data_IF_032615602525
#
_entry.id   IF_032615602525
#
_cell.length_a   1.000
_cell.length_b   1.000
_cell.length_c   1.000
_cell.angle_alpha   90.00
_cell.angle_beta   90.00
_cell.angle_gamma   90.00
#
_symmetry.space_group_name_H-M   'P 1'
#
loop_
_entity.id
_entity.type
_entity.pdbx_description
1 polymer ?
#
# COMPACT_ATOMS: atom_id res chain seq x y z
N UNK A 1 40.24 22.67 -16.57
CA UNK A 1 39.12 23.64 -16.55
C UNK A 1 38.67 24.32 -17.60
N UNK A 2 39.96 24.52 -18.13
CA UNK A 2 39.60 25.37 -19.87
C UNK A 2 38.62 24.53 -20.80
N UNK A 3 38.89 22.97 -20.68
CA UNK A 3 37.68 22.19 -21.55
C UNK A 3 36.36 22.09 -21.13
N UNK A 4 36.11 22.05 -19.98
CA UNK A 4 34.81 22.60 -18.82
C UNK A 4 34.06 23.60 -19.37
N UNK A 5 34.79 24.82 -19.64
CA UNK A 5 34.24 26.56 -20.31
C UNK A 5 34.08 26.48 -21.75
N UNK A 6 34.72 25.28 -22.21
CA UNK A 6 34.51 25.08 -23.91
C UNK A 6 33.18 24.51 -23.83
N UNK A 7 33.08 23.52 -23.21
CA UNK A 7 31.75 22.42 -23.31
C UNK A 7 30.56 23.02 -22.68
N UNK A 8 30.40 24.11 -21.90
CA UNK A 8 29.23 24.76 -21.40
C UNK A 8 29.42 25.69 -22.83
N UNK A 9 30.38 26.36 -23.22
CA UNK A 9 29.64 27.65 -24.53
C UNK A 9 29.49 26.80 -25.52
N UNK A 10 29.80 25.49 -25.96
CA UNK A 10 29.26 24.67 -26.96
C UNK A 10 27.67 24.20 -26.86
N UNK A 11 27.30 23.83 -25.66
CA UNK A 11 25.94 23.82 -25.09
C UNK A 11 25.22 24.33 -25.41
N UNK A 12 25.77 26.16 -24.75
CA UNK A 12 24.99 27.18 -25.32
C UNK A 12 24.66 27.87 -27.05
N UNK A 13 25.33 27.63 -27.33
CA UNK A 13 25.69 27.94 -29.04
C UNK A 13 24.37 26.70 -30.16
N UNK A 14 24.22 25.78 -29.37
CA UNK A 14 23.08 25.14 -29.78
C UNK A 14 21.73 24.28 -29.14
N UNK A 15 20.96 25.27 -28.50
CA UNK A 15 20.48 25.61 -27.31
C UNK A 15 19.05 24.50 -27.13
N UNK A 16 18.42 24.35 -28.71
CA UNK A 16 17.14 23.75 -29.02
C UNK A 16 17.63 22.16 -28.56
N UNK A 17 18.93 21.82 -29.11
CA UNK A 17 19.56 20.10 -29.39
C UNK A 17 19.91 19.83 -28.13
N UNK A 18 20.63 20.82 -27.17
CA UNK A 18 21.27 20.46 -25.80
C UNK A 18 19.88 20.59 -24.92
N UNK A 19 19.06 21.20 -24.98
CA UNK A 19 17.74 21.44 -24.29
C UNK A 19 16.77 19.75 -24.18
N UNK A 20 16.89 19.69 -25.82
CA UNK A 20 15.92 18.24 -26.33
C UNK A 20 16.87 16.89 -25.70
N UNK A 21 18.04 16.80 -25.36
CA UNK A 21 18.86 16.08 -25.31
C UNK A 21 19.23 15.65 -23.35
N UNK A 22 19.15 16.89 -22.74
CA UNK A 22 19.07 17.08 -21.64
C UNK A 22 17.50 16.88 -21.03
N UNK A 23 16.65 16.88 -21.56
CA UNK A 23 15.12 17.37 -21.58
C UNK A 23 14.79 15.68 -21.21
N UNK A 24 15.29 14.67 -22.32
CA UNK A 24 15.07 13.10 -22.59
C UNK A 24 15.73 12.29 -21.39
N UNK A 25 16.83 12.82 -20.53
CA UNK A 25 17.78 12.04 -19.80
C UNK A 25 16.81 12.50 -18.71
N UNK A 26 16.68 14.15 -18.15
CA UNK A 26 16.46 14.12 -17.13
C UNK A 26 14.65 13.47 -17.04
N UNK A 27 13.68 13.20 -17.74
CA UNK A 27 12.57 12.43 -17.79
C UNK A 27 12.73 10.98 -17.55
N UNK A 28 13.68 10.73 -18.10
CA UNK A 28 14.28 8.84 -17.49
C UNK A 28 14.11 9.24 -16.09
N UNK A 29 15.07 9.75 -15.84
CA UNK A 29 15.78 9.85 -14.45
C UNK A 29 14.48 10.31 -13.45
N UNK A 30 13.80 11.12 -13.48
CA UNK A 30 12.77 11.46 -12.72
C UNK A 30 11.64 10.25 -12.91
N UNK A 31 11.28 9.84 -13.56
CA UNK A 31 10.20 9.05 -13.65
C UNK A 31 11.06 7.26 -13.15
N UNK A 32 12.09 7.04 -13.13
CA UNK A 32 12.67 5.80 -11.88
C UNK A 32 12.49 5.87 -10.70
N UNK A 33 12.93 7.91 -10.88
CA UNK A 33 12.97 7.86 -9.27
C UNK A 33 11.13 7.84 -8.72
N UNK A 34 10.45 8.27 -9.05
CA UNK A 34 8.57 8.40 -8.86
C UNK A 34 8.70 7.18 -8.74
N UNK A 35 9.03 6.32 -10.27
CA UNK A 35 8.19 5.09 -10.06
C UNK A 35 8.78 3.97 -8.71
N UNK A 36 10.21 3.97 -8.18
CA UNK A 36 11.00 3.72 -6.74
C UNK A 36 10.12 4.34 -6.04
N UNK A 37 10.05 5.12 -5.92
CA UNK A 37 9.21 6.09 -4.25
C UNK A 37 8.05 5.44 -4.43
N UNK A 38 7.28 5.54 -5.55
CA UNK A 38 5.62 4.90 -5.33
C UNK A 38 5.91 3.47 -4.56
N UNK A 39 6.75 2.31 -5.02
CA UNK A 39 6.45 1.10 -5.24
C UNK A 39 7.23 1.54 -3.25
N UNK A 40 8.02 1.95 -2.77
CA UNK A 40 8.74 1.72 -1.55
C UNK A 40 7.65 2.33 -0.52
N UNK A 41 7.13 3.59 -1.25
CA UNK A 41 5.87 3.96 -0.41
C UNK A 41 4.68 3.00 -0.11
N UNK A 42 4.25 2.36 -1.26
CA UNK A 42 3.32 1.88 -1.19
C UNK A 42 3.52 -0.12 -0.13
N UNK A 43 5.00 -0.19 -0.42
CA UNK A 43 5.52 -1.32 0.72
C UNK A 43 5.45 -0.68 1.92
N UNK A 44 6.13 0.59 2.45
CA UNK A 44 6.27 0.61 4.04
C UNK A 44 4.44 1.26 4.10
N UNK A 45 3.94 2.01 3.45
CA UNK A 45 2.61 1.99 4.07
C UNK A 45 2.04 0.29 4.73
N UNK A 46 1.81 -0.51 3.73
CA UNK A 46 1.39 -2.02 3.61
C UNK A 46 1.85 -2.30 5.05
N UNK A 47 2.90 -2.30 5.13
CA UNK A 47 4.18 -3.22 6.16
C UNK A 47 3.40 -2.29 7.44
N UNK A 48 3.00 -1.07 7.67
CA UNK A 48 2.96 -0.53 9.12
C UNK A 48 1.37 -0.59 9.26
N UNK A 49 0.76 -0.94 8.35
CA UNK A 49 -0.32 -1.69 8.51
C UNK A 49 -1.18 -2.36 9.15
N UNK A 50 -0.14 -3.53 8.67
CA UNK A 50 0.23 -4.33 9.23
C UNK A 50 0.82 -4.71 10.33
N UNK A 51 1.76 -4.55 10.58
CA UNK A 51 2.48 -4.00 12.05
C UNK A 51 1.78 -3.53 13.00
N UNK A 52 0.74 -2.33 12.62
CA UNK A 52 0.10 -1.65 13.72
C UNK A 52 -1.40 -2.79 14.17
N UNK A 53 -1.86 -3.54 13.72
CA UNK A 53 -2.60 -4.85 14.25
C UNK A 53 -1.78 -5.44 15.23
N UNK A 54 -0.65 -5.87 14.93
CA UNK A 54 -0.04 -6.76 16.75
C UNK A 54 0.67 -7.78 16.24
N UNK A 55 1.96 -7.72 16.85
CA UNK A 55 2.73 -8.91 16.30
C UNK A 55 2.42 -10.39 16.62
N UNK A 56 1.52 -10.93 16.63
CA UNK A 56 1.29 -12.35 16.39
C UNK A 56 0.14 -12.68 15.77
N UNK A 57 -0.50 -12.07 14.61
CA UNK A 57 -1.42 -12.49 14.19
C UNK A 57 -1.57 -13.48 12.83
N UNK A 58 -2.63 -14.19 13.42
CA UNK A 58 -2.51 -15.00 12.12
C UNK A 58 -4.11 -14.98 11.32
N UNK A 59 -4.85 -14.83 10.27
CA UNK A 59 -6.08 -14.60 9.41
C UNK A 59 -6.00 -15.99 8.79
N UNK A 60 -7.42 -16.15 8.85
CA UNK A 60 -8.20 -17.39 8.07
C UNK A 60 -9.25 -16.64 7.35
N UNK A 61 -8.54 -16.48 5.86
CA UNK A 61 -9.73 -16.14 5.00
C UNK A 61 -10.26 -17.21 4.21
N UNK A 62 -11.39 -16.85 3.36
CA UNK A 62 -11.96 -17.53 2.58
C UNK A 62 -11.69 -17.83 1.37
N UNK A 63 -11.43 -19.60 0.63
CA UNK A 63 -10.71 -19.43 -0.47
C UNK A 63 -8.93 -19.61 -0.38
N UNK A 64 -8.59 -20.15 -1.21
CA UNK A 64 -7.46 -20.28 -1.65
C UNK A 64 -6.32 -19.30 -1.92
N UNK A 65 -5.62 -18.37 -1.28
CA UNK A 65 -4.45 -17.42 -1.74
C UNK A 65 -3.51 -18.32 -2.90
N UNK A 66 -3.25 -17.97 -3.89
CA UNK A 66 -1.97 -18.67 -5.18
C UNK A 66 -2.54 -19.73 -5.95
N UNK A 67 -3.91 -20.26 -5.03
CA UNK A 67 -4.42 -21.44 -6.27
C UNK A 67 -4.66 -20.95 -7.80
N UNK A 68 -4.65 -21.91 -9.25
CA UNK A 68 -5.23 -21.63 -10.30
C UNK A 68 -6.24 -21.80 -9.27
N UNK A 69 -7.21 -20.40 -10.30
CA UNK A 69 -8.36 -20.38 -10.18
C UNK A 69 -9.30 -21.46 -11.49
N UNK A 70 -10.03 -22.51 -10.89
CA UNK A 70 -10.83 -22.63 -11.82
C UNK A 70 -11.27 -22.34 -12.86
N UNK A 71 -11.55 -22.48 -14.11
CA UNK A 71 -11.75 -21.90 -15.27
C UNK A 71 -13.77 -21.51 -14.87
N UNK A 72 -13.84 -20.72 -14.32
CA UNK A 72 -15.23 -20.39 -13.74
C UNK A 72 -15.75 -20.12 -12.65
N UNK A 73 -15.18 -20.52 -11.51
CA UNK A 73 -15.87 -20.62 -10.11
C UNK A 73 -15.41 -19.71 -8.80
N UNK A 74 -16.43 -18.85 -9.01
CA UNK A 74 -16.08 -18.15 -7.56
C UNK A 74 -16.29 -18.99 -6.50
N UNK A 75 -14.95 -19.19 -5.88
CA UNK A 75 -15.07 -19.91 -4.63
C UNK A 75 -15.62 -19.64 -3.38
N UNK A 76 -16.99 -20.09 -3.53
CA UNK A 76 -18.10 -19.80 -2.29
C UNK A 76 -17.91 -19.60 -1.16
N UNK A 77 -17.65 -18.70 -0.84
CA UNK A 77 -17.13 -18.36 1.23
C UNK A 77 -18.03 -19.65 1.79
N UNK A 78 -17.09 -20.52 2.55
CA UNK A 78 -17.13 -21.30 3.27
C UNK A 78 -17.40 -21.34 5.03
N UNK A 79 -16.76 -19.94 5.26
CA UNK A 79 -16.50 -20.09 6.80
C UNK A 79 -17.66 -19.57 7.28
N UNK A 80 -17.63 -20.13 9.01
CA UNK A 80 -19.00 -19.70 9.76
C UNK A 80 -18.34 -19.89 10.66
N UNK A 81 -19.46 -19.22 11.80
CA UNK A 81 -18.95 -18.86 13.23
C UNK A 81 -18.83 -20.14 14.01
N UNK A 82 -19.60 -21.45 13.62
CA UNK A 82 -18.96 -22.62 14.37
C UNK A 82 -17.53 -22.51 14.30
N UNK A 83 -16.72 -22.42 13.02
CA UNK A 83 -15.34 -22.65 12.47
C UNK A 83 -14.71 -21.77 14.07
N UNK A 84 -14.83 -20.50 13.96
CA UNK A 84 -13.92 -19.78 14.92
C UNK A 84 -14.46 -20.22 15.90
N UNK A 85 -15.61 -20.88 16.41
CA UNK A 85 -15.94 -21.38 17.75
C UNK A 85 -15.31 -22.70 17.85
N UNK A 86 -14.89 -23.06 17.02
CA UNK A 86 -14.28 -24.76 17.02
C UNK A 86 -12.61 -24.22 17.35
N UNK A 87 -12.23 -23.08 16.67
CA UNK A 87 -10.80 -22.69 17.02
C UNK A 87 -10.69 -22.40 18.12
N UNK A 88 -11.46 -21.33 18.75
CA UNK A 88 -11.61 -20.79 19.92
C UNK A 88 -11.65 -21.80 21.32
N UNK A 89 -11.75 -23.26 20.87
CA UNK A 89 -11.93 -24.08 22.00
C UNK A 89 -10.46 -25.05 21.43
N UNK A 90 -10.27 -25.67 20.43
CA UNK A 90 -9.32 -26.19 20.24
C UNK A 90 -7.87 -25.14 20.57
N UNK A 91 -7.41 -23.74 20.82
CA UNK A 91 -6.66 -23.34 20.75
C UNK A 91 -6.65 -22.62 22.38
N UNK A 92 -7.65 -23.39 23.08
CA UNK A 92 -7.90 -22.00 24.59
C UNK A 92 -6.12 -22.27 24.95
N UNK A 93 -5.61 -21.08 25.99
CA UNK A 93 -4.52 -20.99 26.24
C UNK A 93 -3.33 -20.88 25.65
N UNK A 94 -4.41 -21.16 24.32
CA UNK A 94 -2.63 -20.20 23.67
C UNK A 94 -2.48 -19.69 22.58
N UNK A 95 -3.83 -19.18 22.10
CA UNK A 95 -4.41 -18.04 20.86
C UNK A 95 -5.92 -17.49 21.79
N UNK A 96 -6.02 -16.11 21.52
CA UNK A 96 -7.31 -16.14 21.05
C UNK A 96 -7.98 -15.60 19.42
N UNK A 97 -9.55 -15.99 19.48
CA UNK A 97 -9.84 -16.12 18.31
C UNK A 97 -11.04 -15.18 17.96
N UNK A 98 -11.55 -14.63 17.12
CA UNK A 98 -12.19 -13.36 16.54
C UNK A 98 -13.00 -13.32 15.60
N UNK A 99 -14.10 -13.93 15.23
CA UNK A 99 -14.87 -13.99 13.97
C UNK A 99 -15.59 -12.19 13.21
N UNK A 100 -15.31 -12.48 12.62
CA UNK A 100 -15.52 -10.55 11.99
C UNK A 100 -16.17 -10.76 10.30
N UNK A 101 -17.50 -10.53 10.13
CA UNK A 101 -17.89 -9.76 9.15
C UNK A 101 -18.18 -8.37 8.80
N UNK A 102 -17.94 -8.27 7.55
CA UNK A 102 -18.05 -7.01 6.58
C UNK A 102 -18.90 -6.38 6.20
N UNK A 103 -19.71 -5.51 5.93
CA UNK A 103 -20.52 -4.59 5.01
C UNK A 103 -21.08 -3.26 4.68
N UNK A 104 -20.73 -2.62 3.90
CA UNK A 104 -20.73 -1.28 3.53
C UNK A 104 -21.99 -1.01 3.56
N UNK A 105 -22.47 0.20 4.51
CA UNK A 105 -23.44 0.57 4.52
C UNK A 105 -23.84 1.95 4.33
N UNK A 106 -24.98 2.55 4.38
CA UNK A 106 -25.34 4.06 4.46
C UNK A 106 -25.74 3.87 6.27
N UNK A 107 -25.18 5.09 6.41
CA UNK A 107 -25.03 5.30 7.95
C UNK A 107 -25.95 6.87 7.92
N UNK A 108 -26.75 6.92 9.11
CA UNK A 108 -27.38 8.36 8.96
C UNK A 108 -27.98 8.66 10.63
N UNK A 109 -27.61 10.27 11.05
CA UNK A 109 -27.81 11.03 11.80
C UNK A 109 -27.86 12.23 11.87
N UNK A 110 -29.16 12.44 12.61
CA UNK A 110 -30.03 13.95 12.98
C UNK A 110 -30.62 14.03 11.43
N UNK A 111 -30.11 15.29 10.61
CA UNK A 111 -29.84 15.27 9.01
C UNK A 111 -29.03 15.27 7.98
N UNK A 112 -27.92 14.20 8.77
CA UNK A 112 -26.71 14.00 7.80
C UNK A 112 -26.79 12.70 7.62
N UNK A 113 -26.20 11.97 6.61
CA UNK A 113 -25.91 11.10 5.66
C UNK A 113 -24.86 10.75 5.23
N UNK A 114 -23.81 9.53 5.94
CA UNK A 114 -22.87 9.31 5.15
C UNK A 114 -22.64 7.95 4.50
N UNK A 115 -22.37 7.28 3.00
CA UNK A 115 -22.70 6.40 2.21
C UNK A 115 -20.90 5.80 2.12
N UNK A 116 -21.55 4.43 1.91
CA UNK A 116 -20.37 3.37 1.72
C UNK A 116 -19.61 3.35 3.08
N UNK A 117 -20.06 3.55 3.91
CA UNK A 117 -19.55 3.62 5.42
C UNK A 117 -18.98 2.14 5.61
N UNK A 118 -18.12 1.12 6.10
CA UNK A 118 -17.55 -0.21 6.33
C UNK A 118 -17.92 -0.10 7.63
N UNK A 119 -19.35 -1.32 8.09
CA UNK A 119 -19.50 -1.66 9.03
C UNK A 119 -18.77 -3.02 9.33
N UNK A 120 -18.29 -3.25 9.98
CA UNK A 120 -17.73 -4.82 10.89
C UNK A 120 -18.46 -5.32 12.05
N UNK A 121 -18.94 -6.09 12.04
CA UNK A 121 -19.76 -6.75 12.93
C UNK A 121 -18.72 -8.05 13.63
N UNK A 122 -18.31 -7.44 14.77
CA UNK A 122 -17.27 -8.22 15.82
C UNK A 122 -17.70 -8.84 17.08
N UNK A 123 -16.48 -9.65 17.98
CA UNK A 123 -16.76 -10.33 18.95
C UNK A 123 -16.33 -9.28 20.31
N UNK A 124 -16.54 -9.25 21.26
CA UNK A 124 -16.16 -8.36 22.31
C UNK A 124 -14.58 -8.24 22.81
N UNK A 125 -14.22 -9.44 22.31
CA UNK A 125 -12.76 -9.95 22.45
C UNK A 125 -11.45 -8.52 21.30
N UNK A 126 -12.33 -8.05 20.31
CA UNK A 126 -12.01 -8.08 19.25
C UNK A 126 -10.73 -7.17 18.73
N UNK A 127 -10.66 -6.04 20.04
CA UNK A 127 -9.99 -4.74 20.07
C UNK A 127 -8.65 -5.64 21.02
N UNK A 128 -8.77 -6.28 21.69
CA UNK A 128 -7.32 -7.15 22.26
C UNK A 128 -6.55 -7.79 21.31
N UNK A 129 -7.45 -8.08 20.41
CA UNK A 129 -6.48 -9.04 19.11
C UNK A 129 -5.63 -8.13 18.30
N UNK A 130 -6.83 -7.07 18.07
CA UNK A 130 -5.79 -5.89 16.41
C UNK A 130 -5.78 -4.62 16.93
N UNK A 131 -5.74 -4.75 18.50
CA UNK A 131 -4.75 -3.29 19.32
C UNK A 131 -5.57 -2.31 18.90
N UNK A 132 -6.81 -2.30 19.04
CA UNK A 132 -7.56 -0.66 18.85
C UNK A 132 -7.60 -0.37 20.26
N UNK A 133 -7.06 0.89 19.90
CA UNK A 133 -7.52 1.73 21.31
C UNK A 133 -8.68 2.72 21.19
N UNK A 134 -9.16 3.14 22.18
CA UNK A 134 -10.47 3.37 22.18
C UNK A 134 -10.41 5.10 22.65
N UNK A 135 -10.68 6.26 22.26
CA UNK A 135 -10.52 7.33 22.94
C UNK A 135 -11.34 8.38 23.45
N UNK A 136 -12.03 8.30 23.55
CA UNK A 136 -13.89 8.53 23.82
C UNK A 136 -15.12 7.12 24.35
N UNK A 137 -15.44 7.36 25.22
CA UNK A 137 -16.02 5.75 25.69
C UNK A 137 -15.16 4.95 25.97
N UNK A 138 -16.00 3.67 25.73
CA UNK A 138 -15.77 2.31 25.61
C UNK A 138 -16.23 1.62 24.73
N UNK A 139 -15.66 0.13 24.25
CA UNK A 139 -15.72 -1.05 23.43
C UNK A 139 -16.75 -1.53 24.43
N UNK A 140 -17.88 -2.02 23.86
CA UNK A 140 -18.96 -2.97 24.19
C UNK A 140 -18.04 -4.16 24.78
N UNK A 141 -18.84 -5.31 25.80
CA UNK A 141 -17.96 -6.08 26.83
C UNK A 141 -18.39 -7.34 25.65
N UNK A 142 -18.23 -8.74 26.35
CA UNK A 142 -18.19 -9.67 25.81
C UNK A 142 -19.79 -10.29 25.93
N UNK A 143 -20.70 -9.74 26.82
CA UNK A 143 -21.82 -10.04 27.06
C UNK A 143 -22.32 -9.07 26.47
N UNK A 144 -22.92 -8.19 25.84
CA UNK A 144 -23.07 -6.81 24.93
C UNK A 144 -23.22 -7.60 23.55
N UNK A 145 -21.76 -8.18 23.07
CA UNK A 145 -21.28 -8.57 22.17
C UNK A 145 -22.34 -9.58 21.98
N UNK A 146 -22.43 -10.56 22.36
CA UNK A 146 -23.40 -11.96 22.38
C UNK A 146 -24.43 -11.86 22.31
N UNK A 147 -25.17 -11.03 23.33
CA UNK A 147 -26.52 -10.64 23.21
C UNK A 147 -26.92 -10.41 21.65
N UNK A 148 -26.27 -9.66 20.89
CA UNK A 148 -26.25 -8.62 20.03
C UNK A 148 -26.69 -7.61 20.16
N UNK A 149 -26.51 -6.44 21.06
CA UNK A 149 -26.63 -4.99 21.96
C UNK A 149 -26.89 -4.37 21.02
N UNK A 150 -27.67 -3.78 20.34
CA UNK A 150 -27.51 -2.69 19.30
C UNK A 150 -26.50 -1.09 19.77
N UNK A 151 -25.51 -1.66 19.88
CA UNK A 151 -24.00 -0.64 20.79
C UNK A 151 -23.18 -0.30 19.54
N UNK A 152 -22.61 0.35 19.42
CA UNK A 152 -21.06 1.09 18.30
C UNK A 152 -20.64 1.41 18.76
N UNK A 153 -19.33 1.55 18.03
CA UNK A 153 -18.12 2.31 18.15
C UNK A 153 -17.87 2.38 17.01
N UNK A 154 -17.34 3.85 16.70
CA UNK A 154 -17.52 4.71 15.40
C UNK A 154 -16.09 5.22 15.02
N UNK A 155 -15.42 5.01 14.28
CA UNK A 155 -14.52 5.71 13.87
C UNK A 155 -14.41 7.38 13.77
N UNK A 156 -13.28 8.20 13.75
CA UNK A 156 -13.15 9.81 13.60
C UNK A 156 -13.72 10.09 12.35
N UNK A 157 -13.82 9.75 11.29
CA UNK A 157 -14.21 10.53 10.10
C UNK A 157 -15.56 10.22 10.12
N UNK A 158 -16.30 8.91 10.67
CA UNK A 158 -17.81 9.01 10.97
C UNK A 158 -18.64 9.85 11.49
N UNK A 159 -17.68 9.68 13.01
CA UNK A 159 -18.10 11.03 13.78
C UNK A 159 -18.18 12.57 13.49
N UNK A 160 -17.22 12.85 12.58
CA UNK A 160 -17.09 14.40 12.07
C UNK A 160 -17.92 14.63 10.83
N UNK A 161 -18.25 13.85 10.17
CA UNK A 161 -19.25 13.37 9.15
C UNK A 161 -20.67 13.65 9.68
N UNK A 162 -21.08 12.90 10.97
CA UNK A 162 -22.39 12.75 11.08
C UNK A 162 -22.37 13.61 12.23
N UNK A 163 -21.29 14.18 13.59
CA UNK A 163 -21.67 14.66 14.24
C UNK A 163 -20.93 15.99 14.11
N UNK A 164 -19.94 16.45 13.25
CA UNK A 164 -19.72 17.94 12.93
C UNK A 164 -18.68 18.04 14.26
N UNK A 165 -18.06 17.19 14.61
CA UNK A 165 -16.58 17.30 15.58
C UNK A 165 -17.68 17.55 17.40
N UNK A 166 -18.36 17.23 17.64
CA UNK A 166 -19.28 17.38 18.96
C UNK A 166 -18.61 15.70 19.24
N UNK A 167 -18.72 15.24 20.81
CA UNK A 167 -18.76 13.71 20.96
C UNK A 167 -19.63 13.01 20.52
N UNK A 168 -19.59 12.18 19.88
CA UNK A 168 -20.49 10.74 19.08
C UNK A 168 -21.02 10.61 20.37
N UNK A 169 -20.52 9.90 21.60
CA UNK A 169 -20.89 9.38 22.67
C UNK A 169 -22.11 9.68 23.00
N UNK A 170 -23.02 8.24 23.43
CA UNK A 170 -24.42 8.33 23.87
C UNK A 170 -25.47 9.27 22.99
N UNK A 171 -24.99 9.48 21.79
CA UNK A 171 -25.89 9.25 20.41
C UNK A 171 -26.78 8.56 19.68
N UNK A 172 -27.61 8.22 19.02
CA UNK A 172 -28.00 7.20 18.48
C UNK A 172 -27.34 7.59 16.49
N UNK A 173 -27.07 6.26 16.17
CA UNK A 173 -26.81 6.22 14.64
C UNK A 173 -27.43 5.52 13.74
N UNK A 174 -28.40 5.57 12.88
CA UNK A 174 -29.09 4.48 11.81
C UNK A 174 -28.25 4.35 10.97
N UNK A 175 -27.94 2.46 10.70
CA UNK A 175 -26.94 2.23 10.34
C UNK A 175 -27.80 1.03 9.58
N UNK A 176 -28.27 1.34 7.83
CA UNK A 176 -28.85 0.53 7.26
C UNK A 176 -30.02 0.31 7.73
N UNK A 177 -30.91 1.43 8.29
CA UNK A 177 -32.91 1.29 8.94
C UNK A 177 -32.49 1.04 10.30
N UNK A 178 -31.56 0.40 11.22
CA UNK A 178 -31.27 0.54 12.51
C UNK A 178 -30.41 1.33 13.69
N UNK A 179 -31.34 1.60 14.32
CA UNK A 179 -30.61 2.40 15.57
C UNK A 179 -29.57 1.86 16.19
N UNK A 180 -28.48 2.38 16.51
CA UNK A 180 -27.53 1.97 17.54
C UNK A 180 -27.19 2.94 18.28
N UNK A 181 -27.23 2.59 19.71
CA UNK A 181 -25.94 3.46 20.52
C UNK A 181 -24.69 3.53 20.28
N UNK A 182 -24.16 4.88 20.19
CA UNK A 182 -22.62 4.89 19.98
C UNK A 182 -21.98 4.64 21.67
N UNK A 183 -21.40 3.98 21.73
CA UNK A 183 -20.64 3.66 23.12
C UNK A 183 -19.18 3.69 23.30
N UNK A 184 -18.34 4.46 21.69
CA UNK A 184 -17.16 4.62 21.81
C UNK A 184 -16.50 5.37 20.66
N UNK A 185 -15.67 5.73 20.50
CA UNK A 185 -14.60 6.24 19.82
C UNK A 185 -13.54 5.72 19.42
N UNK A 186 -13.12 5.50 18.46
CA UNK A 186 -11.71 4.44 18.56
C UNK A 186 -10.29 5.75 18.09
N UNK A 187 -9.29 5.24 18.06
CA UNK A 187 -8.03 6.36 18.26
C UNK A 187 -7.92 6.45 16.32
N UNK A 188 -7.91 7.56 15.77
CA UNK A 188 -7.56 7.83 14.49
C UNK A 188 -6.35 7.03 13.96
N UNK A 189 -6.85 6.18 12.67
CA UNK A 189 -5.69 5.81 11.90
C UNK A 189 -5.51 6.13 11.01
N UNK A 190 -5.83 6.78 10.78
CA UNK A 190 -5.65 7.65 8.93
C UNK A 190 -6.23 7.51 8.02
N UNK A 191 -5.79 8.21 7.01
CA UNK A 191 -6.14 7.61 5.56
C UNK A 191 -5.09 7.91 4.66
N UNK A 192 -5.58 6.49 3.68
CA UNK A 192 -4.00 6.39 3.04
C UNK A 192 -4.45 5.75 1.68
N UNK A 193 -3.74 6.44 0.56
CA UNK A 193 -4.05 6.12 -0.76
C UNK A 193 -5.89 6.41 -1.49
N UNK A 194 -6.25 7.01 -1.02
CA UNK A 194 -7.20 7.75 -0.69
C UNK A 194 -8.83 6.53 0.15
N UNK A 195 -8.06 5.37 0.68
CA UNK A 195 -8.80 4.42 1.53
C UNK A 195 -9.17 5.27 3.24
N UNK A 196 -10.03 5.62 3.62
CA UNK A 196 -10.45 6.19 4.86
C UNK A 196 -10.55 5.15 5.48
N UNK A 197 -9.78 4.40 6.93
CA UNK A 197 -9.65 3.38 8.07
C UNK A 197 -10.60 3.78 8.82
N UNK A 198 -10.95 5.47 8.99
CA UNK A 198 -11.90 5.99 9.98
C UNK A 198 -13.14 6.35 9.71
N UNK A 199 -13.56 5.84 8.14
CA UNK A 199 -14.68 5.46 7.93
C UNK A 199 -15.38 4.29 8.08
N UNK A 200 -15.76 3.90 9.57
CA UNK A 200 -15.97 2.79 9.62
C UNK A 200 -16.39 2.56 11.26
N UNK A 201 -17.46 1.60 11.47
CA UNK A 201 -17.69 1.67 12.55
C UNK A 201 -18.05 0.03 13.14
N UNK A 202 -17.59 -0.57 14.12
CA UNK A 202 -17.76 -1.66 14.72
C UNK A 202 -18.82 -1.90 15.34
N UNK A 203 -19.68 -3.25 15.31
CA UNK A 203 -20.91 -3.65 15.70
C UNK A 203 -21.04 -4.57 16.51
N UNK A 204 -21.66 -5.15 17.20
CA UNK A 204 -21.87 -6.50 17.68
C UNK A 204 -21.72 -7.59 16.40
N UNK A 205 -21.11 -8.77 16.87
CA UNK A 205 -21.26 -9.92 15.66
C UNK A 205 -22.75 -10.23 15.22
N UNK A 206 -23.21 -10.28 16.22
CA UNK A 206 -24.48 -11.51 16.07
C UNK A 206 -25.66 -10.13 15.37
N UNK A 207 -25.44 -8.84 16.06
CA UNK A 207 -26.20 -8.13 15.47
C UNK A 207 -25.91 -7.17 14.23
N UNK A 208 -25.04 -7.72 13.29
CA UNK A 208 -24.31 -7.49 12.07
C UNK A 208 -24.79 -8.77 11.13
N UNK A 209 -24.94 -10.03 11.83
CA UNK A 209 -25.28 -11.50 11.26
C UNK A 209 -27.10 -11.16 10.99
N UNK A 210 -27.23 -10.96 11.47
CA UNK A 210 -29.01 -10.45 11.95
C UNK A 210 -29.56 -9.56 11.10
N UNK A 211 -28.77 -8.30 10.89
CA UNK A 211 -29.67 -7.05 10.13
C UNK A 211 -29.45 -7.65 8.69
N UNK A 212 -27.85 -7.69 8.24
CA UNK A 212 -27.38 -7.77 6.97
C UNK A 212 -27.34 -9.71 6.30
N UNK A 213 -27.81 -10.30 7.15
CA UNK A 213 -28.14 -11.87 6.39
C UNK A 213 -26.86 -12.05 6.16
N UNK A 214 -25.62 -11.91 6.82
CA UNK A 214 -24.87 -12.28 7.17
C UNK A 214 -24.31 -14.19 7.61
N UNK A 215 -24.72 -15.02 6.74
CA UNK A 215 -24.54 -16.12 7.76
C UNK A 215 -23.02 -16.85 7.72
N UNK A 216 -21.74 -16.29 6.86
CA UNK A 216 -20.11 -16.40 6.28
C UNK A 216 -19.59 -15.29 6.95
N UNK A 217 -18.25 -15.76 7.51
CA UNK A 217 -17.33 -14.40 8.04
C UNK A 217 -16.57 -14.22 7.03
N UNK A 218 -16.05 -12.89 6.75
CA UNK A 218 -14.81 -12.68 6.02
C UNK A 218 -13.55 -13.17 6.42
N UNK A 219 -13.50 -12.69 7.84
CA UNK A 219 -12.03 -13.51 8.50
C UNK A 219 -12.06 -13.64 9.99
N UNK A 220 -11.71 -14.78 9.98
CA UNK A 220 -11.02 -15.20 11.79
C UNK A 220 -9.87 -14.72 12.09
N UNK A 221 -9.54 -13.44 13.10
CA UNK A 221 -8.57 -13.51 13.25
C UNK A 221 -8.09 -14.50 14.93
N UNK A 222 -6.60 -14.36 14.75
CA UNK A 222 -6.37 -15.60 15.63
C UNK A 222 -4.68 -14.67 16.11
N UNK A 223 -4.72 -14.30 17.97
CA UNK A 223 -3.80 -14.29 18.48
C UNK A 223 -3.38 -14.66 19.09
N UNK A 224 -1.56 -15.46 18.48
CA UNK A 224 -1.44 -15.87 19.35
C UNK A 224 -0.32 -15.17 20.45
N UNK A 225 -0.38 -16.44 21.75
CA UNK A 225 0.00 -15.91 23.15
C UNK A 225 1.59 -15.49 22.80
N UNK A 226 2.65 -16.14 21.83
CA UNK A 226 3.60 -15.46 21.63
C UNK A 226 4.11 -15.50 20.14
N UNK A 227 5.17 -14.73 19.91
CA UNK A 227 5.57 -15.18 18.31
C UNK A 227 6.21 -16.77 18.50
N UNK A 228 6.56 -17.26 19.16
CA UNK A 228 7.03 -18.52 19.10
C UNK A 228 6.04 -19.65 18.74
N UNK A 229 5.30 -19.51 19.39
CA UNK A 229 3.86 -19.68 19.25
C UNK A 229 2.63 -20.45 17.90
N UNK A 230 3.20 -19.09 17.43
CA UNK A 230 2.51 -18.61 15.90
C UNK A 230 2.10 -19.84 15.08
N UNK A 231 3.56 -20.64 14.67
CA UNK A 231 3.57 -21.58 14.07
C UNK A 231 2.84 -22.98 14.36
N UNK A 232 2.57 -23.44 15.83
CA UNK A 232 2.06 -24.51 16.33
C UNK A 232 0.79 -24.07 16.39
N UNK A 233 0.40 -22.62 16.57
CA UNK A 233 -1.19 -22.31 16.41
C UNK A 233 -1.64 -22.15 14.98
N UNK A 234 -0.80 -21.83 14.09
CA UNK A 234 -1.13 -22.30 12.22
C UNK A 234 -2.17 -23.48 12.37
N UNK A 235 -0.72 -24.83 12.72
CA UNK A 235 -0.74 -25.88 12.46
C UNK A 235 -1.93 -26.13 12.94
N UNK A 236 -2.36 -26.37 14.52
CA UNK A 236 -3.21 -26.90 14.83
C UNK A 236 -4.62 -26.09 14.65
N UNK A 237 -4.66 -24.68 14.21
CA UNK A 237 -5.82 -24.31 13.37
C UNK A 237 -6.28 -24.40 11.87
N UNK A 238 -5.02 -25.01 10.97
CA UNK A 238 -5.17 -26.01 9.75
C UNK A 238 -6.28 -27.38 10.14
N UNK A 239 -5.49 -28.06 11.32
CA UNK A 239 -5.86 -29.14 11.48
C UNK A 239 -7.44 -29.51 12.05
N UNK A 240 -8.00 -28.09 12.81
CA UNK A 240 -8.99 -27.97 13.38
C UNK A 240 -10.16 -27.46 12.17
N UNK A 241 -9.85 -26.58 11.03
CA UNK A 241 -10.81 -26.43 10.28
C UNK A 241 -10.91 -27.31 8.84
N UNK A 242 -9.29 -28.33 9.22
CA UNK A 242 -9.62 -29.55 7.73
C UNK A 242 -10.59 -30.04 8.56
N UNK A 243 -11.43 -30.59 9.14
CA UNK A 243 -12.49 -31.51 10.37
C UNK A 243 -13.99 -31.24 9.08
N UNK A 244 -13.66 -29.95 8.90
CA UNK A 244 -15.09 -29.40 8.23
C UNK A 244 -14.64 -28.83 6.75
N UNK A 245 -13.61 -28.37 6.27
CA UNK A 245 -13.30 -27.39 4.93
C UNK A 245 -12.15 -28.11 4.94
N UNK A 246 -12.25 -28.11 3.06
CA UNK A 246 -11.29 -28.80 2.35
C UNK A 246 -10.19 -27.60 2.68
N UNK A 247 -8.92 -27.76 1.65
CA UNK A 247 -7.72 -27.00 1.28
C UNK A 247 -8.12 -26.15 0.52
N UNK A 248 -8.76 -25.54 -0.40
CA UNK A 248 -9.30 -24.90 -1.20
C UNK A 248 -10.38 -23.80 -0.74
N UNK A 249 -11.40 -24.14 0.27
CA UNK A 249 -12.29 -23.57 1.28
C UNK A 249 -11.73 -21.95 2.28
N UNK A 250 -10.57 -22.23 2.29
CA UNK A 250 -9.88 -21.30 3.74
C UNK A 250 -8.13 -21.08 3.32
N UNK A 251 -7.71 -20.37 3.62
CA UNK A 251 -6.13 -19.95 3.61
C UNK A 251 -6.24 -19.54 5.18
N UNK A 252 -4.93 -20.21 5.95
CA UNK A 252 -4.15 -19.39 6.97
C UNK A 252 -3.22 -18.92 6.50
N UNK A 253 -2.92 -17.34 6.98
CA UNK A 253 -2.03 -16.61 6.72
C UNK A 253 -1.24 -16.41 7.63
N UNK A 254 0.21 -15.94 8.50
CA UNK A 254 0.71 -15.23 9.49
C UNK A 254 0.82 -13.91 8.90
N UNK A 255 1.02 -12.66 10.11
CA UNK A 255 1.69 -11.71 9.21
C UNK A 255 2.83 -11.61 8.89
N UNK A 256 3.53 -12.79 8.79
CA UNK A 256 5.07 -12.50 8.47
C UNK A 256 4.79 -13.10 6.92
N UNK A 257 4.18 -14.21 6.73
CA UNK A 257 4.14 -14.64 5.28
C UNK A 257 3.45 -13.62 4.36
N UNK A 258 2.51 -12.89 4.69
CA UNK A 258 2.18 -11.83 4.05
C UNK A 258 2.99 -10.85 3.80
N UNK A 259 3.91 -10.28 5.29
CA UNK A 259 4.59 -9.33 4.53
C UNK A 259 5.69 -9.89 3.56
N UNK A 260 6.13 -11.27 3.96
CA UNK A 260 7.36 -11.78 2.70
C UNK A 260 6.44 -11.91 1.83
N UNK A 261 5.12 -12.06 1.30
CA UNK A 261 4.51 -11.77 0.31
C UNK A 261 4.53 -10.76 -0.77
N UNK A 262 4.15 -9.52 0.22
CA UNK A 262 4.08 -8.09 -0.26
C UNK A 262 5.77 -7.80 -0.79
N UNK A 263 6.81 -8.43 -0.08
CA UNK A 263 7.99 -7.71 -0.20
C UNK A 263 8.33 -8.64 -1.64
N UNK A 264 7.81 -9.76 -1.57
CA UNK A 264 8.51 -10.71 -3.02
C UNK A 264 7.45 -9.51 -4.39
N UNK A 265 6.45 -9.27 -4.37
CA UNK A 265 5.97 -8.59 -4.75
C UNK A 265 6.31 -7.13 -5.55
N UNK A 266 6.38 -6.87 -4.32
CA UNK A 266 6.98 -4.99 -4.69
C UNK A 266 8.87 -5.36 -5.64
N UNK A 267 8.99 -6.55 -5.22
CA UNK A 267 10.38 -6.99 -5.37
C UNK A 267 10.83 -6.98 -7.05
N UNK A 268 9.34 -8.23 -7.42
CA UNK A 268 9.54 -8.46 -8.84
C UNK A 268 8.82 -6.80 -9.65
N UNK A 269 8.00 -5.80 -9.12
CA UNK A 269 7.58 -4.55 -9.58
C UNK A 269 8.89 -3.51 -9.46
N UNK A 270 9.93 -3.35 -8.44
CA UNK A 270 11.05 -2.98 -8.41
C UNK A 270 11.82 -3.56 -10.12
N UNK A 271 11.92 -4.62 -9.87
CA UNK A 271 12.83 -5.16 -11.08
C UNK A 271 12.31 -4.74 -12.05
N UNK A 272 11.04 -5.05 -11.99
CA UNK A 272 10.23 -4.59 -13.59
C UNK A 272 10.86 -3.21 -13.64
N UNK A 273 10.24 -1.99 -12.99
CA UNK A 273 10.19 -0.92 -12.99
C UNK A 273 12.19 -0.19 -13.40
N UNK A 274 13.02 -1.36 -13.10
CA UNK A 274 14.34 -1.17 -13.08
C UNK A 274 14.15 -1.18 -14.79
N UNK A 275 14.40 -2.58 -15.17
CA UNK A 275 13.99 -2.98 -16.53
C UNK A 275 13.55 -1.48 -17.84
N UNK A 276 12.71 -1.29 -17.33
CA UNK A 276 11.82 -0.02 -18.29
C UNK A 276 12.80 1.05 -17.92
N UNK A 277 13.49 1.42 -16.86
CA UNK A 277 14.30 2.12 -16.54
C UNK A 277 15.36 2.42 -17.28
N UNK A 278 15.90 1.19 -17.41
CA UNK A 278 17.44 0.68 -18.07
C UNK A 278 17.18 1.09 -19.64
N UNK A 279 16.13 0.87 -20.43
CA UNK A 279 15.37 1.18 -21.71
C UNK A 279 15.48 2.17 -21.89
N UNK A 280 15.17 3.15 -21.01
CA UNK A 280 14.51 4.36 -21.16
C UNK A 280 16.03 5.23 -21.37
N UNK A 281 17.50 4.97 -20.42
CA UNK A 281 18.40 5.93 -20.28
C UNK A 281 19.40 4.97 -21.72
N UNK A 282 18.70 4.03 -22.27
CA UNK A 282 19.41 3.59 -23.31
C UNK A 282 19.13 4.35 -24.43
N UNK A 283 17.88 4.63 -24.58
CA UNK A 283 17.20 5.83 -25.60
C UNK A 283 17.62 7.03 -25.59
N UNK A 284 17.91 7.38 -24.19
CA UNK A 284 18.59 8.94 -23.98
C UNK A 284 20.04 8.91 -24.66
N UNK A 285 20.29 7.92 -24.14
CA UNK A 285 21.89 7.24 -24.52
C UNK A 285 22.24 7.27 -26.03
N UNK A 286 21.48 6.66 -26.52
CA UNK A 286 21.69 6.60 -28.11
C UNK A 286 21.27 8.23 -28.93
N UNK A 287 20.34 8.97 -28.03
CA UNK A 287 19.45 10.39 -28.28
C UNK A 287 21.09 11.12 -28.10
N UNK A 288 21.60 11.17 -27.38
CA UNK A 288 23.40 11.64 -27.10
C UNK A 288 24.09 11.34 -28.38
N UNK A 289 24.26 10.25 -28.41
CA UNK A 289 25.03 9.42 -29.99
C UNK A 289 24.78 9.98 -31.01
N UNK A 290 23.61 10.21 -31.37
CA UNK A 290 22.96 10.87 -32.99
C UNK A 290 23.73 12.23 -32.45
N UNK A 291 23.39 13.18 -31.16
CA UNK A 291 23.62 14.72 -31.90
C UNK A 291 24.94 14.90 -31.55
N UNK A 292 26.19 14.11 -30.71
CA UNK A 292 27.17 13.95 -31.30
C UNK A 292 27.88 13.59 -32.23
N UNK A 293 27.26 12.95 -33.22
CA UNK A 293 27.32 12.19 -34.44
C UNK A 293 27.40 14.12 -35.36
N UNK A 294 26.18 14.51 -35.25
CA UNK A 294 25.81 15.28 -35.89
C UNK A 294 26.52 16.39 -35.74
N UNK A 295 27.13 16.67 -33.84
CA UNK A 295 27.80 17.92 -33.77
C UNK A 295 29.43 18.27 -34.53
N UNK A 296 29.67 16.49 -34.49
CA UNK A 296 31.36 16.44 -35.25
C UNK A 296 31.28 16.76 -36.21
N UNK A 297 30.06 16.06 -37.51
CA UNK A 297 29.94 16.51 -38.90
C UNK A 297 29.90 17.67 -38.91
N UNK A 298 28.58 18.62 -38.24
CA UNK A 298 29.10 20.45 -38.36
C UNK A 298 30.30 20.78 -38.14
N UNK A 299 30.88 20.45 -37.34
CA UNK A 299 32.20 20.96 -36.51
C UNK A 299 33.73 20.70 -38.08
N UNK A 300 33.48 19.87 -38.46
CA UNK A 300 34.40 19.05 -39.67
C UNK A 300 35.68 19.65 -40.02
N UNK A 301 35.51 21.21 -40.60
CA UNK A 301 36.06 22.35 -40.47
C UNK A 301 36.89 23.23 -39.41
N UNK A 302 36.39 22.90 -38.37
CA UNK A 302 37.11 23.36 -36.82
C UNK A 302 37.90 22.21 -36.98
N UNK A 303 37.79 20.70 -36.54
CA UNK A 303 38.10 19.75 -36.32
C UNK A 303 39.87 19.25 -37.18
N UNK A 304 39.42 19.57 -38.39
CA UNK A 304 40.51 19.82 -39.64
C UNK A 304 41.73 20.74 -39.19
N UNK A 305 41.32 22.31 -38.95
CA UNK A 305 42.12 22.76 -38.54
C UNK A 305 42.81 22.68 -37.06
N UNK A 306 42.21 22.72 -36.19
CA UNK A 306 43.01 22.26 -35.08
C UNK A 306 43.90 20.94 -35.39
N UNK A 307 43.41 19.46 -36.03
CA UNK A 307 44.85 18.63 -36.74
C UNK A 307 45.57 19.27 -37.30
N UNK A 308 45.46 20.37 -38.31
CA UNK A 308 46.84 20.95 -39.06
C UNK A 308 47.31 21.80 -38.06
N UNK A 309 46.99 22.32 -36.80
CA UNK A 309 47.63 23.06 -36.01
C UNK A 309 48.45 21.88 -34.88
N UNK A 310 48.36 20.54 -35.04
CA UNK A 310 48.80 19.37 -34.19
C UNK A 310 48.21 18.45 -33.43
N UNK A 311 47.22 18.57 -33.22
CA UNK A 311 46.25 18.46 -32.23
C UNK A 311 46.29 16.82 -32.43
N UNK A 312 46.11 15.81 -31.57
CA UNK A 312 46.44 14.50 -31.51
C UNK A 312 45.17 14.11 -31.69
N UNK A 313 44.35 13.19 -32.19
CA UNK A 313 43.21 12.24 -32.57
C UNK A 313 42.36 12.13 -30.82
N UNK A 314 43.34 11.81 -29.93
CA UNK A 314 42.52 11.45 -28.62
C UNK A 314 42.07 12.50 -28.19
N UNK A 315 42.93 13.62 -28.39
CA UNK A 315 42.84 15.08 -27.70
C UNK A 315 41.03 15.69 -28.21
N UNK A 316 40.68 15.76 -29.16
CA UNK A 316 39.84 15.51 -30.24
C UNK A 316 38.37 14.69 -29.50
N UNK A 317 38.61 13.42 -29.80
CA UNK A 317 37.63 12.17 -28.73
C UNK A 317 37.63 12.80 -27.70
N UNK A 318 38.54 13.03 -26.75
CA UNK A 318 38.18 13.29 -25.18
C UNK A 318 37.41 14.63 -25.28
N UNK A 319 37.83 15.55 -25.79
CA UNK A 319 37.02 17.12 -25.70
C UNK A 319 35.21 16.73 -26.09
N UNK A 320 35.11 15.86 -27.03
CA UNK A 320 33.77 15.49 -27.35
C UNK A 320 32.63 14.43 -26.00
N UNK A 321 33.55 13.41 -25.71
CA UNK A 321 33.42 12.37 -24.75
C UNK A 321 33.04 13.11 -23.50
N UNK A 322 33.83 14.38 -23.22
CA UNK A 322 33.75 15.24 -21.89
C UNK A 322 32.32 16.28 -22.18
N UNK A 323 32.31 16.85 -23.60
CA UNK A 323 30.83 17.19 -23.90
C UNK A 323 29.81 16.40 -23.50
N UNK A 324 29.75 15.10 -23.84
CA UNK A 324 28.65 14.10 -23.44
C UNK A 324 27.98 13.71 -22.17
N UNK A 325 29.44 13.41 -21.26
CA UNK A 325 29.28 13.23 -19.98
C UNK A 325 28.85 14.14 -19.48
N UNK A 326 29.36 15.59 -19.84
CA UNK A 326 28.64 16.78 -18.93
C UNK A 326 27.28 17.38 -19.45
N UNK A 327 26.79 17.02 -20.56
CA UNK A 327 25.42 17.25 -20.84
C UNK A 327 24.86 15.98 -19.60
N UNK A 328 25.18 14.43 -19.94
CA UNK A 328 24.57 13.71 -19.18
C UNK A 328 24.65 13.92 -17.72
N UNK A 329 25.35 14.31 -17.12
CA UNK A 329 25.69 14.63 -15.97
C UNK A 329 24.47 16.09 -15.49
N UNK A 330 24.69 17.14 -16.19
CA UNK A 330 23.25 17.99 -15.79
C UNK A 330 22.30 17.70 -15.77
N UNK A 331 21.52 16.96 -17.04
CA UNK A 331 20.26 15.65 -17.32
C UNK A 331 20.21 15.30 -15.88
N UNK A 332 21.09 14.17 -15.27
CA UNK A 332 21.02 13.46 -14.30
C UNK A 332 20.65 13.80 -13.18
N UNK A 333 21.25 15.35 -12.71
CA UNK A 333 21.02 16.01 -11.78
C UNK A 333 19.86 16.89 -11.60
N UNK A 334 19.67 17.48 -13.10
CA UNK A 334 18.26 18.01 -12.79
C UNK A 334 16.81 17.06 -12.80
N UNK A 335 17.43 15.81 -13.49
CA UNK A 335 16.28 14.20 -13.11
C UNK A 335 16.12 14.21 -11.83
N UNK A 336 17.38 13.36 -10.97
CA UNK A 336 17.31 13.56 -9.61
C UNK A 336 16.40 14.54 -8.86
N UNK A 337 17.14 16.06 -8.97
CA UNK A 337 16.47 17.04 -8.07
C UNK A 337 14.65 16.49 -8.47
N UNK A 338 14.94 16.56 -9.54
CA UNK A 338 12.99 17.00 -9.95
C UNK A 338 12.42 15.54 -9.54
N UNK A 339 12.85 14.78 -9.80
CA UNK A 339 12.11 13.59 -8.89
C UNK A 339 12.19 13.37 -7.61
N UNK A 340 13.18 13.66 -6.83
CA UNK A 340 12.89 13.86 -5.12
C UNK A 340 11.77 14.91 -4.76
N UNK A 341 11.96 16.04 -5.77
CA UNK A 341 11.24 17.03 -5.24
C UNK A 341 9.32 16.43 -5.23
N UNK A 342 9.41 15.72 -6.78
CA UNK A 342 8.22 15.19 -7.09
C UNK A 342 7.84 14.36 -6.01
N UNK A 343 8.39 13.43 -5.72
CA UNK A 343 8.38 12.18 -4.81
C UNK A 343 7.74 12.69 -3.73
N UNK A 344 8.35 13.66 -2.75
CA UNK A 344 7.90 14.67 -1.65
C UNK A 344 6.69 15.43 -1.59
N UNK A 345 6.61 15.94 -2.61
CA UNK A 345 5.44 16.35 -3.18
C UNK A 345 3.91 15.00 -3.21
N UNK A 346 4.45 14.17 -3.84
CA UNK A 346 3.29 13.06 -3.88
C UNK A 346 3.04 12.27 -2.57
N UNK A 347 4.31 12.42 -1.90
CA UNK A 347 4.39 11.52 -0.52
C UNK A 347 3.42 12.68 0.57
N UNK A 348 3.20 13.61 0.20
CA UNK A 348 2.18 14.38 0.85
C UNK A 348 0.39 14.01 0.49
N UNK A 349 0.33 13.79 0.12
CA UNK A 349 -1.11 13.43 -0.73
C UNK A 349 -1.34 12.12 -0.83
N UNK A 350 -0.44 10.71 -0.56
CA UNK A 350 -0.76 9.58 -0.32
C UNK A 350 -0.31 9.64 0.89
#
# INVERSE_FOLDING_TARGET
METLNLSIRAILKNRLRSFLTILGIVIGVTSVILLISLVSGLKTFITSQIEGLGSNLIFVIPGRIGGARSPGGVQANRLELKDATSLALSLRGEAQVSAVVQRNATLKASNKTDRGVAVFGVQGNYPKIISIKITEGKFFNVAEADSGRKVAVVGKSVASTLFGGGSPIGRQIDIAGQRYNIVGLFAPRGSTFGIDQDNSVLIPLPAAQRQFGLDRLNTIYISASSAENVKSVQSKAQTTLKKRLSDDDFSIQTQEQTLSTISQITGVLTLALGGIAAISLIVGGIGIMNIMLVSVTERTKEIGLRKALGAKPRDIRNQFLIEAITLSALGGIIGIILGIVSSLILGKFL
#
